data_IF_789720623523
#
_entry.id   IF_789720623523
#
_cell.length_a   1.000
_cell.length_b   1.000
_cell.length_c   1.000
_cell.angle_alpha   90.00
_cell.angle_beta   90.00
_cell.angle_gamma   90.00
#
_symmetry.space_group_name_H-M   'P 1'
#
loop_
_entity.id
_entity.type
_entity.pdbx_description
1 polymer ?
#
# COMPACT_ATOMS: atom_id res chain seq x y z
N UNK A 1 8.93 18.60 11.13
CA UNK A 1 10.26 17.48 12.06
C UNK A 1 9.18 16.46 11.98
N UNK A 2 7.14 16.68 12.52
CA UNK A 2 7.20 14.93 12.80
C UNK A 2 6.85 14.25 11.32
N UNK A 3 6.63 14.58 10.39
CA UNK A 3 6.45 14.21 9.20
C UNK A 3 7.99 13.57 8.67
N UNK A 4 8.64 13.94 9.18
CA UNK A 4 10.27 13.19 8.97
C UNK A 4 10.62 12.08 10.01
N UNK A 5 9.89 12.42 11.20
CA UNK A 5 9.91 11.03 11.96
C UNK A 5 9.15 9.75 11.50
N UNK A 6 7.66 10.04 11.33
CA UNK A 6 7.07 9.24 10.45
C UNK A 6 7.35 8.49 9.43
N UNK A 7 8.28 9.29 8.80
CA UNK A 7 8.84 8.68 7.24
C UNK A 7 9.46 7.82 7.76
N UNK A 8 10.69 8.22 8.61
CA UNK A 8 11.50 7.44 9.03
C UNK A 8 10.82 5.77 9.58
N UNK A 9 9.73 6.14 10.54
CA UNK A 9 9.46 4.43 10.58
C UNK A 9 8.52 3.85 9.37
N UNK A 10 7.67 5.14 8.49
CA UNK A 10 7.83 3.98 7.62
C UNK A 10 8.74 3.06 7.22
N UNK A 11 9.87 3.57 6.64
CA UNK A 11 10.85 3.03 5.82
C UNK A 11 11.36 1.91 6.72
N UNK A 12 11.55 1.82 8.09
CA UNK A 12 12.10 1.21 8.89
C UNK A 12 11.02 0.08 9.21
N UNK A 13 10.00 0.04 8.65
CA UNK A 13 9.09 -0.95 8.94
C UNK A 13 8.48 -1.61 8.13
N UNK A 14 8.64 -0.98 6.98
CA UNK A 14 8.28 -1.49 5.31
C UNK A 14 9.32 -1.59 4.15
N UNK A 15 10.63 -1.00 4.33
CA UNK A 15 11.54 -1.15 3.36
C UNK A 15 12.14 -2.22 2.94
N UNK A 16 11.88 -3.58 4.50
CA UNK A 16 12.73 -4.66 4.19
C UNK A 16 14.25 -4.58 4.77
N UNK A 17 14.92 -3.38 5.06
CA UNK A 17 15.79 -3.36 5.57
C UNK A 17 15.84 -3.47 6.93
N UNK A 18 17.16 -3.66 7.49
CA UNK A 18 17.65 -3.65 8.73
C UNK A 18 17.25 -2.34 9.61
N UNK A 19 16.42 -2.13 10.85
CA UNK A 19 16.55 -1.09 11.31
C UNK A 19 18.14 -0.04 11.42
N UNK A 20 18.99 -0.93 11.43
CA UNK A 20 20.16 -0.02 11.74
C UNK A 20 20.58 0.16 10.78
N UNK A 21 20.23 -0.17 9.12
CA UNK A 21 20.32 0.02 7.57
C UNK A 21 19.51 1.48 7.64
N UNK A 22 18.68 1.56 8.12
CA UNK A 22 17.44 2.45 7.84
C UNK A 22 18.11 4.05 8.47
N UNK A 23 18.90 3.91 10.20
CA UNK A 23 19.01 4.50 10.52
C UNK A 23 20.49 5.09 10.21
N UNK A 24 21.48 4.62 9.95
CA UNK A 24 22.31 4.83 8.72
C UNK A 24 22.09 5.61 7.47
N UNK A 25 21.20 5.06 6.96
CA UNK A 25 20.75 6.14 5.65
C UNK A 25 20.28 7.04 5.98
N UNK A 26 19.53 7.35 7.31
CA UNK A 26 18.64 8.83 7.25
C UNK A 26 19.53 9.52 8.82
N UNK A 27 20.89 9.10 8.76
CA UNK A 27 22.19 9.77 9.33
C UNK A 27 21.46 9.95 11.07
N UNK A 28 20.73 8.71 11.24
CA UNK A 28 20.18 9.04 12.96
C UNK A 28 20.69 8.04 14.01
N UNK A 29 20.63 8.26 15.24
CA UNK A 29 21.02 7.60 16.23
C UNK A 29 19.92 6.29 16.15
N UNK A 30 20.49 4.78 16.12
CA UNK A 30 19.55 3.46 15.90
C UNK A 30 18.90 4.08 17.12
N UNK A 31 19.15 4.37 18.78
CA UNK A 31 18.30 4.28 19.51
C UNK A 31 17.31 5.50 19.53
N UNK A 32 17.88 6.55 18.38
CA UNK A 32 16.79 7.51 18.50
C UNK A 32 15.69 6.89 17.25
N UNK A 33 16.22 6.17 16.23
CA UNK A 33 14.86 5.44 15.16
C UNK A 33 14.12 4.16 16.44
N UNK A 34 14.99 3.99 17.53
CA UNK A 34 14.34 2.94 18.27
C UNK A 34 12.97 3.88 19.47
N UNK A 35 13.12 4.56 19.28
CA UNK A 35 12.30 5.68 20.38
C UNK A 35 11.25 6.28 19.38
N UNK A 36 11.43 6.53 18.18
CA UNK A 36 10.18 6.90 17.58
C UNK A 36 9.14 6.07 16.74
N UNK A 37 9.81 4.84 16.72
CA UNK A 37 9.35 3.70 16.28
C UNK A 37 8.23 3.33 17.73
N UNK A 38 9.02 3.53 18.85
CA UNK A 38 7.88 3.10 19.89
C UNK A 38 6.99 4.36 20.25
N UNK A 39 7.01 5.46 19.91
CA UNK A 39 6.44 6.53 20.16
C UNK A 39 5.28 6.54 18.81
N UNK A 40 5.31 6.20 17.78
CA UNK A 40 4.53 5.70 16.77
C UNK A 40 4.05 4.79 16.40
N UNK A 41 4.24 3.37 17.57
CA UNK A 41 3.62 2.21 17.16
C UNK A 41 2.17 1.74 18.29
N UNK A 42 1.84 3.53 18.80
CA UNK A 42 0.32 3.54 19.13
C UNK A 42 0.14 4.87 18.21
N UNK A 43 0.65 4.89 17.33
CA UNK A 43 0.07 6.16 16.46
C UNK A 43 -1.21 5.80 16.12
N UNK A 44 -3.30 5.78 16.09
CA UNK A 44 -3.83 5.74 14.84
C UNK A 44 -4.00 5.66 13.63
N UNK A 45 -2.83 6.11 13.41
CA UNK A 45 -2.46 6.47 11.94
C UNK A 45 -1.87 5.14 11.15
N UNK A 46 -1.24 4.65 12.02
CA UNK A 46 -0.20 3.36 11.52
C UNK A 46 -1.76 2.39 11.48
N UNK A 47 -2.36 2.05 12.36
CA UNK A 47 -3.53 1.20 11.80
C UNK A 47 -4.67 1.32 10.64
N UNK A 48 -4.68 2.72 10.53
CA UNK A 48 -5.48 3.62 9.10
C UNK A 48 -5.30 2.97 8.23
N UNK A 49 -3.46 3.17 8.20
CA UNK A 49 -2.82 3.27 7.15
C UNK A 49 -2.55 1.55 6.48
N UNK A 50 -2.87 0.58 7.57
CA UNK A 50 -2.95 -1.10 7.51
C UNK A 50 -4.21 -1.28 6.67
N UNK A 51 -5.26 -0.72 6.99
CA UNK A 51 -6.43 -0.84 6.59
C UNK A 51 -6.54 -0.31 5.32
N UNK A 52 -6.05 0.85 5.06
CA UNK A 52 -6.77 1.38 3.51
C UNK A 52 -5.58 0.68 2.37
N UNK A 53 -4.38 -0.31 2.81
CA UNK A 53 -3.80 -1.03 2.24
C UNK A 53 -4.60 -1.91 1.68
N UNK A 54 -5.10 -2.54 3.18
CA UNK A 54 -6.21 -4.04 2.57
C UNK A 54 -7.13 -3.82 1.52
N UNK A 55 -8.01 -2.55 2.09
CA UNK A 55 -9.19 -1.89 1.56
C UNK A 55 -8.54 -1.68 -0.05
N UNK A 56 -7.48 -1.14 0.03
CA UNK A 56 -6.90 -1.10 -1.87
C UNK A 56 -6.51 -2.58 -2.44
N UNK A 57 -5.61 -3.20 -2.13
CA UNK A 57 -5.59 -4.79 -2.74
C UNK A 57 -6.95 -5.49 -2.76
N UNK A 58 -8.28 -5.17 -1.95
CA UNK A 58 -9.52 -5.47 -2.75
C UNK A 58 -10.03 -5.13 -3.55
N UNK A 59 -9.95 -3.93 -3.58
CA UNK A 59 -10.49 -2.62 -4.70
C UNK A 59 -9.37 -2.67 -6.14
N UNK A 60 -8.20 -3.12 -6.12
CA UNK A 60 -7.70 -3.30 -7.31
C UNK A 60 -8.00 -5.28 -7.58
N UNK A 61 -8.27 -6.12 -6.66
CA UNK A 61 -9.14 -7.34 -7.16
C UNK A 61 -10.40 -7.17 -7.97
N UNK A 62 -11.31 -6.39 -7.11
CA UNK A 62 -12.67 -5.77 -7.67
C UNK A 62 -12.82 -5.26 -8.93
N UNK A 63 -11.83 -4.30 -9.22
CA UNK A 63 -11.73 -3.72 -10.89
C UNK A 63 -11.24 -4.52 -11.88
N UNK A 64 -9.95 -5.42 -11.30
CA UNK A 64 -9.83 -6.45 -12.42
C UNK A 64 -10.52 -7.32 -12.90
N UNK A 65 -11.25 -8.03 -11.94
CA UNK A 65 -12.91 -8.81 -12.09
C UNK A 65 -13.69 -8.00 -13.18
N UNK A 66 -14.34 -6.96 -12.79
CA UNK A 66 -15.37 -5.82 -13.68
C UNK A 66 -14.28 -5.91 -14.98
N UNK A 67 -13.47 -5.34 -14.97
CA UNK A 67 -12.59 -5.27 -16.55
C UNK A 67 -12.91 -6.25 -17.24
N UNK A 68 -12.11 -7.81 -16.60
CA UNK A 68 -12.42 -9.12 -17.51
C UNK A 68 -13.92 -9.28 -17.94
N UNK A 69 -15.02 -9.18 -16.65
CA UNK A 69 -16.81 -9.24 -17.28
C UNK A 69 -16.71 -8.37 -18.23
N UNK A 70 -16.46 -6.57 -17.94
CA UNK A 70 -16.77 -6.10 -19.24
C UNK A 70 -16.29 -6.44 -20.58
N UNK A 71 -14.83 -7.15 -20.90
CA UNK A 71 -14.27 -7.62 -21.82
C UNK A 71 -15.62 -8.62 -22.34
N UNK A 72 -15.58 -9.59 -21.38
CA UNK A 72 -16.66 -10.57 -22.44
C UNK A 72 -17.74 -10.28 -22.41
N UNK A 73 -18.47 -9.44 -21.87
CA UNK A 73 -19.60 -8.48 -22.47
C UNK A 73 -19.75 -8.10 -23.65
N UNK A 74 -18.59 -7.48 -23.69
CA UNK A 74 -18.10 -6.52 -25.51
C UNK A 74 -18.03 -7.27 -26.20
N UNK A 75 -17.37 -8.56 -26.27
CA UNK A 75 -16.79 -9.80 -27.06
C UNK A 75 -17.79 -10.28 -27.44
N UNK A 76 -19.11 -10.69 -26.80
CA UNK A 76 -20.20 -11.40 -26.59
C UNK A 76 -21.33 -10.18 -27.41
N UNK A 77 -21.52 -8.94 -27.16
CA UNK A 77 -21.59 -8.09 -27.98
C UNK A 77 -21.62 -7.69 -29.44
N UNK A 78 -20.08 -8.03 -29.60
CA UNK A 78 -20.27 -8.07 -31.14
C UNK A 78 -20.26 -9.28 -32.21
N UNK A 79 -20.12 -10.56 -31.02
CA UNK A 79 -20.48 -11.57 -31.70
C UNK A 79 -22.01 -11.51 -32.28
N UNK A 80 -23.20 -11.39 -31.22
CA UNK A 80 -24.51 -11.04 -31.54
C UNK A 80 -24.84 -10.08 -32.43
N UNK A 81 -24.28 -8.91 -32.60
CA UNK A 81 -24.37 -7.98 -33.68
C UNK A 81 -24.04 -8.72 -34.88
N UNK A 82 -22.63 -9.56 -35.09
CA UNK A 82 -22.46 -9.86 -36.01
C UNK A 82 -23.28 -10.80 -36.89
N UNK A 83 -24.08 -11.79 -36.27
CA UNK A 83 -24.83 -12.54 -35.93
C UNK A 83 -25.98 -12.65 -36.60
N UNK A 84 -26.67 -11.16 -36.55
CA UNK A 84 -28.45 -10.82 -37.32
C UNK A 84 -27.74 -9.88 -38.67
N UNK A 85 -26.55 -10.56 -39.40
CA UNK A 85 -26.69 -10.35 -40.80
C UNK A 85 -27.07 -11.70 -42.17
#
# INVERSE_FOLDING_TARGET
MKDFKRDAVRIATHSGLTRRQVASDLGVGFSTLGKWMRDYSTDPTAAEDAELRRENERLRKENRILREEREVLKKAAILFASQKQ
#
